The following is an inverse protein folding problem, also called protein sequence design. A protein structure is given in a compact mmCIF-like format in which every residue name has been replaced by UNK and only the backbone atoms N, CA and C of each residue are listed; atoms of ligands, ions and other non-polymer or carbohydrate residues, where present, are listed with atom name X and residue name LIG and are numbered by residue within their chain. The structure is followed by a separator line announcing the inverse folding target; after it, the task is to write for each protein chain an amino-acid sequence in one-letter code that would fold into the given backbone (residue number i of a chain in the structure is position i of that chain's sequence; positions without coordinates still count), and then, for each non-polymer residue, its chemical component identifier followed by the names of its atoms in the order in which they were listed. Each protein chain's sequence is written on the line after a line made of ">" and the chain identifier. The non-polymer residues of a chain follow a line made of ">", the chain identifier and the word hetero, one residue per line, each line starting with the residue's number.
data_IF_097843632579
#
_entry.id   IF_097843632579
#
_cell.length_a   1.000
_cell.length_b   1.000
_cell.length_c   1.000
_cell.angle_alpha   90.00
_cell.angle_beta   90.00
_cell.angle_gamma   90.00
#
_symmetry.space_group_name_H-M   'P 1'
#
loop_
_entity.id
_entity.type
_entity.pdbx_description
1 polymer ?
#
# COMPACT_ATOMS: atom_id res chain seq x y z
N UNK A 1 4.51 44.13 2.84
CA UNK A 1 3.66 43.65 3.67
C UNK A 1 3.62 42.14 3.93
N UNK A 2 3.98 42.05 5.39
CA UNK A 2 3.47 40.06 5.23
C UNK A 2 1.40 39.40 5.23
N UNK A 3 1.38 38.80 4.40
CA UNK A 3 0.10 38.80 3.86
C UNK A 3 -0.65 38.28 5.79
N UNK A 4 -1.47 38.89 6.31
CA UNK A 4 -2.57 38.19 7.12
C UNK A 4 -2.94 37.35 7.00
N UNK A 5 -3.55 36.39 7.98
CA UNK A 5 -3.81 34.55 8.51
C UNK A 5 -5.12 34.91 7.84
N UNK A 6 -6.23 35.89 8.05
CA UNK A 6 -7.42 36.15 7.44
C UNK A 6 -6.93 36.26 6.04
N UNK A 7 -5.97 36.92 5.24
CA UNK A 7 -5.87 37.21 3.72
C UNK A 7 -5.45 35.63 3.48
N UNK A 8 -4.59 35.12 4.05
CA UNK A 8 -4.19 33.65 3.56
C UNK A 8 -5.66 32.77 3.78
N UNK A 9 -6.93 32.75 4.40
CA UNK A 9 -8.31 32.15 4.64
C UNK A 9 -8.58 32.41 2.93
N UNK A 10 -8.67 34.15 2.81
CA UNK A 10 -9.73 34.29 1.38
C UNK A 10 -9.55 33.98 0.47
N UNK A 11 -7.51 33.72 0.56
CA UNK A 11 -6.94 33.19 -0.50
C UNK A 11 -7.16 31.68 -1.05
N UNK A 12 -7.48 30.80 0.49
CA UNK A 12 -7.18 29.61 0.23
C UNK A 12 -8.90 29.45 -0.25
N UNK A 13 -9.73 29.98 0.75
CA UNK A 13 -11.38 29.66 0.19
C UNK A 13 -11.68 30.18 -1.70
N UNK A 14 -10.95 31.18 -2.06
CA UNK A 14 -10.80 31.45 -3.53
C UNK A 14 -10.51 30.34 -4.37
N UNK A 15 -9.50 29.63 -4.00
CA UNK A 15 -8.28 28.38 -4.61
C UNK A 15 -9.00 26.95 -4.57
N UNK A 16 -9.47 27.04 -3.19
CA UNK A 16 -10.02 25.71 -2.94
C UNK A 16 -11.64 25.36 -3.18
N UNK A 17 -12.47 26.58 -3.34
CA UNK A 17 -13.63 26.68 -3.27
C UNK A 17 -13.79 26.74 -5.00
N UNK A 18 -13.05 27.37 -5.84
CA UNK A 18 -13.02 27.49 -7.28
C UNK A 18 -13.31 25.95 -7.96
N UNK A 19 -14.53 25.67 -8.86
CA UNK A 19 -14.83 24.19 -9.71
C UNK A 19 -13.45 24.15 -11.08
N UNK A 20 -13.61 25.23 -11.25
CA UNK A 20 -12.17 25.27 -12.12
C UNK A 20 -10.44 24.49 -11.95
N UNK A 21 -10.43 24.16 -12.68
CA UNK A 21 -8.83 23.52 -12.43
C UNK A 21 -7.34 24.53 -12.57
N UNK A 22 -7.85 25.60 -13.07
CA UNK A 22 -6.71 27.02 -13.76
C UNK A 22 -6.20 26.80 -13.16
N UNK A 23 -6.56 27.93 -11.65
CA UNK A 23 -6.38 28.62 -10.50
C UNK A 23 -5.11 27.75 -9.83
N UNK A 24 -5.59 26.15 -9.58
CA UNK A 24 -4.67 25.25 -8.79
C UNK A 24 -3.30 24.91 -10.24
N UNK A 25 -3.60 24.96 -11.17
CA UNK A 25 -2.53 24.77 -11.95
C UNK A 25 -1.22 25.98 -11.88
N UNK A 26 -1.82 27.11 -11.90
CA UNK A 26 -1.30 28.31 -11.89
C UNK A 26 -0.70 28.48 -10.61
N UNK A 27 -1.12 27.73 -9.73
CA UNK A 27 -0.54 27.77 -8.52
C UNK A 27 0.56 27.10 -8.40
N UNK A 28 0.72 25.78 -8.57
CA UNK A 28 1.55 24.64 -8.86
C UNK A 28 2.86 25.19 -10.14
N UNK A 29 2.38 25.88 -11.08
CA UNK A 29 3.56 26.57 -11.54
C UNK A 29 4.24 27.87 -10.90
N UNK A 30 3.39 28.43 -10.19
CA UNK A 30 3.89 29.20 -9.38
C UNK A 30 5.36 28.79 -8.25
N UNK A 31 4.84 27.64 -7.40
CA UNK A 31 5.46 26.89 -6.55
C UNK A 31 6.71 26.22 -7.19
N UNK A 32 6.92 25.87 -7.81
CA UNK A 32 8.22 25.16 -9.11
C UNK A 32 9.11 26.30 -9.67
N UNK A 33 8.75 27.52 -9.69
CA UNK A 33 9.46 28.49 -9.57
C UNK A 33 11.05 29.10 -8.30
N UNK A 34 12.04 28.67 -8.62
CA UNK A 34 13.06 28.93 -7.44
C UNK A 34 13.35 29.78 -6.97
N UNK A 35 12.89 31.07 -7.67
CA UNK A 35 13.52 32.79 -6.83
C UNK A 35 12.28 33.62 -6.41
N UNK A 36 11.04 33.57 -7.14
CA UNK A 36 10.10 34.34 -6.68
C UNK A 36 8.82 34.95 -5.93
N UNK A 37 8.87 33.71 -5.45
CA UNK A 37 7.06 33.74 -4.75
C UNK A 37 7.95 32.85 -3.04
N UNK A 38 8.54 33.60 -1.84
CA UNK A 38 8.43 32.90 -0.50
C UNK A 38 6.40 33.49 0.03
N UNK A 39 6.13 33.80 -0.58
CA UNK A 39 4.99 33.78 -0.51
C UNK A 39 3.84 33.21 -0.42
N UNK A 40 4.07 32.35 -2.06
CA UNK A 40 3.72 31.18 -2.41
C UNK A 40 3.48 29.67 -1.77
N UNK A 41 4.80 29.50 -1.68
CA UNK A 41 5.36 28.78 -0.34
C UNK A 41 4.90 28.99 1.19
N UNK A 42 5.00 30.13 1.52
CA UNK A 42 4.10 30.45 2.91
C UNK A 42 2.51 30.05 2.75
N UNK A 43 1.61 30.43 1.06
CA UNK A 43 0.42 30.11 0.91
C UNK A 43 0.42 28.19 1.63
N UNK A 44 1.62 27.75 0.14
CA UNK A 44 1.06 26.33 0.29
C UNK A 44 0.91 25.61 1.41
N UNK A 45 2.35 26.21 2.21
CA UNK A 45 2.22 25.59 4.10
C UNK A 45 0.89 25.67 4.96
N UNK A 46 0.30 27.08 4.72
CA UNK A 46 -0.94 27.62 5.22
C UNK A 46 -1.71 26.57 4.66
N UNK A 47 -2.19 26.76 3.48
CA UNK A 47 -3.14 25.72 2.60
C UNK A 47 -3.37 24.09 3.22
N UNK A 48 -1.39 23.31 3.43
CA UNK A 48 -1.55 22.14 3.88
C UNK A 48 -2.09 22.25 5.39
N UNK A 49 -1.79 23.61 5.75
CA UNK A 49 -1.90 23.41 7.86
C UNK A 49 -3.17 23.20 8.24
N UNK A 50 -4.18 23.80 7.05
CA UNK A 50 -5.56 24.39 7.51
C UNK A 50 -6.45 23.57 7.05
N UNK A 51 -6.03 23.31 5.37
CA UNK A 51 -7.37 22.98 4.88
C UNK A 51 -6.41 21.63 3.57
N UNK A 52 -6.02 20.60 4.67
CA UNK A 52 -5.07 19.50 3.81
C UNK A 52 -5.92 18.21 2.87
N UNK A 53 -7.08 18.01 3.46
CA UNK A 53 -7.85 17.68 2.93
C UNK A 53 -8.57 17.78 1.47
N UNK A 54 -9.18 19.27 1.36
CA UNK A 54 -9.68 19.78 0.51
C UNK A 54 -8.40 20.66 -0.66
N UNK A 55 -7.16 20.70 -0.04
CA UNK A 55 -6.47 20.89 -1.01
C UNK A 55 -5.22 19.84 -2.02
N UNK A 56 -5.43 18.64 -0.72
CA UNK A 56 -4.79 17.23 -1.68
C UNK A 56 -6.34 16.61 -2.79
N UNK A 57 -7.58 17.00 -2.37
CA UNK A 57 -8.21 16.55 -3.56
C UNK A 57 -8.01 17.43 -5.11
N UNK A 58 -7.56 18.84 -4.66
CA UNK A 58 -7.24 20.07 -6.11
C UNK A 58 -5.87 19.20 -6.92
N UNK A 59 -4.95 18.91 -5.93
CA UNK A 59 -3.59 18.23 -6.33
C UNK A 59 -4.24 16.73 -7.10
N UNK A 60 -4.78 16.20 -6.25
CA UNK A 60 -5.54 14.98 -6.89
C UNK A 60 -6.35 14.89 -8.61
N UNK A 61 -7.19 15.96 -8.39
CA UNK A 61 -7.73 16.62 -9.73
C UNK A 61 -6.94 16.84 -11.03
N UNK A 62 -6.01 17.96 -10.58
CA UNK A 62 -4.77 18.07 -11.74
C UNK A 62 -4.14 17.08 -11.91
N UNK A 63 -3.44 16.20 -11.18
CA UNK A 63 -3.09 14.76 -11.35
C UNK A 63 -3.98 14.02 -12.36
N UNK A 64 -5.03 13.67 -12.12
CA UNK A 64 -5.86 12.85 -13.01
C UNK A 64 -6.15 13.63 -14.27
N UNK A 65 -5.88 15.25 -14.75
CA UNK A 65 -6.46 15.64 -15.36
C UNK A 65 -5.87 15.35 -16.92
N UNK A 66 -7.25 15.10 -17.91
CA UNK A 66 -6.60 15.05 -19.46
C UNK A 66 -6.87 16.23 -19.74
N UNK A 67 -7.12 16.89 -19.47
CA UNK A 67 -6.89 18.73 -20.34
C UNK A 67 -5.85 18.87 -20.90
N UNK A 68 -5.71 19.54 -22.36
CA UNK A 68 -4.49 19.96 -23.31
C UNK A 68 -3.59 20.97 -22.08
N UNK A 69 -3.60 21.88 -21.41
CA UNK A 69 -3.21 22.75 -20.58
C UNK A 69 -2.20 22.19 -19.46
N UNK A 70 -3.00 20.49 -18.96
CA UNK A 70 -1.87 20.12 -17.85
C UNK A 70 -1.22 18.86 -17.91
N UNK A 71 0.04 19.92 -18.59
CA UNK A 71 1.14 18.93 -18.68
C UNK A 71 1.34 18.09 -17.92
N UNK A 72 2.46 17.22 -17.91
CA UNK A 72 2.95 15.99 -17.91
C UNK A 72 3.66 16.28 -16.45
N UNK A 73 4.16 17.79 -16.50
CA UNK A 73 5.38 18.54 -15.33
C UNK A 73 4.45 18.77 -14.44
N UNK A 74 3.53 18.76 -14.88
CA UNK A 74 2.17 19.81 -13.51
C UNK A 74 2.09 18.75 -12.85
N UNK A 75 1.80 17.50 -13.72
CA UNK A 75 1.08 16.10 -12.81
C UNK A 75 1.79 15.86 -11.89
N UNK A 76 3.17 15.40 -12.46
CA UNK A 76 4.18 15.15 -11.64
C UNK A 76 4.32 16.06 -10.65
N UNK A 77 4.00 17.14 -10.77
CA UNK A 77 4.57 18.48 -9.80
C UNK A 77 3.41 18.12 -8.58
N UNK A 78 2.39 17.95 -8.90
CA UNK A 78 1.02 18.13 -8.07
C UNK A 78 1.34 16.78 -7.24
N UNK A 79 1.62 15.45 -7.85
CA UNK A 79 1.96 14.32 -7.54
C UNK A 79 3.31 14.31 -6.12
N UNK A 80 4.05 15.39 -6.70
CA UNK A 80 5.06 15.46 -5.37
C UNK A 80 4.74 16.65 -4.18
N UNK A 81 3.44 17.24 -4.81
CA UNK A 81 3.04 18.07 -3.26
C UNK A 81 2.30 16.93 -2.42
N UNK A 82 1.44 16.10 -3.31
CA UNK A 82 0.28 14.88 -2.50
C UNK A 82 1.47 14.23 -1.81
N UNK A 83 2.36 13.95 -2.15
CA UNK A 83 3.57 12.93 -1.50
C UNK A 83 3.57 13.35 -0.29
N UNK A 84 4.03 14.66 -0.28
CA UNK A 84 4.80 15.81 0.89
C UNK A 84 3.62 16.03 1.79
N UNK A 85 2.25 16.21 1.39
CA UNK A 85 1.06 16.09 2.33
C UNK A 85 1.13 15.20 3.68
N UNK A 86 0.82 13.86 2.72
CA UNK A 86 0.09 12.62 3.40
C UNK A 86 1.70 12.27 3.80
N UNK A 87 2.85 12.53 3.62
CA UNK A 87 3.58 11.91 4.61
C UNK A 87 4.22 12.64 6.07
N UNK A 88 3.41 13.78 6.23
CA UNK A 88 3.78 14.84 7.05
C UNK A 88 2.38 14.44 7.87
N UNK A 89 0.96 13.76 7.48
CA UNK A 89 -0.09 14.20 7.92
C UNK A 89 -0.37 13.07 8.68
N UNK A 90 -1.34 12.77 10.01
CA UNK A 90 -1.45 11.96 10.53
C UNK A 90 -2.62 11.99 10.81
N UNK A 91 -3.60 13.42 10.63
CA UNK A 91 -5.29 13.57 10.48
C UNK A 91 -5.56 12.96 9.85
N UNK A 92 -6.88 12.35 10.37
CA UNK A 92 -8.41 11.65 9.80
C UNK A 92 -8.78 12.58 8.80
N UNK A 93 -9.43 11.79 7.47
CA UNK A 93 -9.96 12.39 6.52
C UNK A 93 -11.39 12.86 6.03
N UNK A 94 -11.71 14.14 6.50
CA UNK A 94 -13.30 14.03 6.18
C UNK A 94 -14.25 13.02 5.02
N UNK A 95 -15.23 12.42 5.78
CA UNK A 95 -16.32 11.65 4.51
C UNK A 95 -15.79 11.79 3.53
N UNK A 96 -16.17 13.29 3.13
CA UNK A 96 -16.62 14.06 1.55
C UNK A 96 -15.44 13.77 0.73
N UNK A 97 -14.24 13.94 1.98
CA UNK A 97 -12.81 13.60 0.93
C UNK A 97 -13.09 12.73 0.67
N UNK A 98 -12.71 11.69 1.43
CA UNK A 98 -12.78 10.41 0.95
C UNK A 98 -13.37 9.92 0.54
N UNK A 99 -14.43 10.03 -0.15
CA UNK A 99 -15.65 9.72 -1.55
C UNK A 99 -14.55 10.03 -2.31
N UNK A 100 -14.59 11.31 -2.60
CA UNK A 100 -14.09 11.88 -3.67
C UNK A 100 -12.33 11.42 -4.09
N UNK A 101 -11.81 11.63 -3.07
CA UNK A 101 -10.51 10.64 -3.22
C UNK A 101 -10.56 8.84 -3.78
N UNK A 102 -11.58 8.19 -3.35
CA UNK A 102 -11.43 7.13 -3.53
C UNK A 102 -12.28 6.73 -5.22
N UNK A 103 -12.96 7.56 -5.70
CA UNK A 103 -13.20 7.63 -7.13
C UNK A 103 -12.27 7.80 -7.89
N UNK A 104 -11.37 9.05 -7.54
CA UNK A 104 -10.08 9.53 -8.57
C UNK A 104 -8.66 8.82 -8.22
N UNK A 105 -9.14 7.81 -7.34
CA UNK A 105 -7.29 7.45 -7.21
C UNK A 105 -7.92 6.15 -7.82
N UNK A 106 -9.04 5.17 -7.62
CA UNK A 106 -9.63 4.40 -8.86
C UNK A 106 -9.24 4.67 -10.51
N UNK A 107 -9.88 5.89 -10.86
CA UNK A 107 -9.31 5.98 -12.25
C UNK A 107 -7.74 6.45 -12.48
N UNK A 108 -7.42 6.97 -11.86
CA UNK A 108 -6.02 7.37 -12.03
C UNK A 108 -5.07 5.72 -11.98
N UNK A 109 -5.23 5.04 -11.23
CA UNK A 109 -4.94 3.55 -11.19
C UNK A 109 -5.32 3.14 -12.67
N UNK A 110 -6.76 3.24 -12.90
CA UNK A 110 -6.39 2.57 -14.43
C UNK A 110 -5.89 3.48 -16.05
N UNK A 111 -5.35 4.27 -15.24
CA UNK A 111 -4.18 4.59 -16.60
C UNK A 111 -3.38 3.91 -16.71
N UNK A 112 -3.06 3.24 -18.26
CA UNK A 112 -2.29 2.33 -18.72
C UNK A 112 -0.54 2.90 -18.57
N UNK A 113 -0.09 3.93 -17.79
CA UNK A 113 1.29 4.56 -18.13
C UNK A 113 0.96 5.26 -17.18
N UNK A 114 1.75 5.01 -16.31
CA UNK A 114 1.69 5.25 -14.79
C UNK A 114 3.67 5.65 -14.75
N UNK A 115 4.23 6.35 -14.47
CA UNK A 115 5.68 6.46 -13.94
C UNK A 115 5.41 5.75 -12.40
N UNK A 116 7.09 4.93 -12.51
CA UNK A 116 7.15 3.99 -11.23
C UNK A 116 6.85 5.16 -9.76
N UNK A 117 7.43 6.26 -9.99
CA UNK A 117 7.32 7.60 -8.85
C UNK A 117 5.80 7.70 -8.55
N UNK A 118 5.20 7.73 -9.42
CA UNK A 118 3.79 8.72 -9.13
C UNK A 118 2.59 7.24 -8.71
N UNK A 119 2.94 5.86 -9.18
CA UNK A 119 2.54 4.49 -9.19
C UNK A 119 2.97 4.26 -7.73
N UNK A 120 3.97 4.50 -6.96
CA UNK A 120 4.29 4.12 -5.27
C UNK A 120 3.39 5.70 -4.46
N UNK A 121 3.08 6.67 -5.19
CA UNK A 121 2.50 7.66 -4.36
C UNK A 121 1.35 7.48 -4.27
N UNK A 122 0.48 7.03 -5.50
CA UNK A 122 -0.57 6.51 -5.99
C UNK A 122 -0.90 5.20 -4.87
N UNK A 123 -0.07 4.26 -4.48
CA UNK A 123 -0.48 3.04 -3.55
C UNK A 123 0.09 3.51 -2.31
N UNK A 124 0.39 4.53 -1.68
CA UNK A 124 0.53 5.28 0.06
C UNK A 124 -1.04 5.92 -0.10
N UNK A 125 -1.32 6.63 -0.98
CA UNK A 125 -3.06 7.09 -0.86
C UNK A 125 -3.66 6.33 -0.63
N UNK A 126 -3.51 5.26 -1.81
CA UNK A 126 -4.91 3.96 -1.68
C UNK A 126 -4.79 3.47 -0.37
N UNK A 127 -3.42 2.98 0.41
CA UNK A 127 -2.85 2.68 1.69
C UNK A 127 -3.97 3.64 3.11
N UNK A 128 -3.81 4.99 2.33
CA UNK A 128 -4.35 6.11 3.83
C UNK A 128 -6.03 5.87 3.53
N UNK A 129 -6.82 5.98 2.01
CA UNK A 129 -7.97 6.16 1.85
C UNK A 129 -8.71 4.74 2.33
N UNK A 130 -8.14 3.55 2.27
CA UNK A 130 -8.36 2.24 2.53
C UNK A 130 -8.24 2.49 4.21
N UNK A 131 -7.54 2.68 5.10
CA UNK A 131 -7.24 3.17 6.36
C UNK A 131 -8.55 3.63 7.00
N UNK A 132 -9.01 5.17 6.64
CA UNK A 132 -10.41 5.57 6.33
C UNK A 132 -11.30 5.14 6.46
N UNK A 133 -11.08 4.11 5.14
CA UNK A 133 -13.02 3.60 4.59
C UNK A 133 -12.88 2.68 5.77
N UNK A 134 -11.99 1.66 5.36
CA UNK A 134 -12.32 -0.02 6.38
C UNK A 134 -11.90 0.51 8.20
N UNK A 135 -11.50 1.34 8.59
CA UNK A 135 -11.09 1.23 10.00
C UNK A 135 -11.47 2.71 10.51
N UNK A 136 -12.07 3.72 10.07
CA UNK A 136 -12.67 4.62 10.51
C UNK A 136 -13.98 4.89 10.61
N UNK A 137 -14.35 4.69 8.86
CA UNK A 137 -15.98 4.92 8.45
C UNK A 137 -16.55 3.33 8.74
N UNK A 138 -16.06 2.67 8.62
CA UNK A 138 -16.12 1.08 8.66
C UNK A 138 -17.40 0.59 8.01
N UNK A 139 -16.35 1.23 6.40
CA UNK A 139 -17.35 0.77 4.86
C UNK A 139 -16.51 0.22 4.08
N UNK A 140 -16.69 -0.14 3.02
CA UNK A 140 -16.22 -1.08 2.34
C UNK A 140 -16.07 -0.71 0.58
N UNK A 141 -14.82 -0.36 0.62
CA UNK A 141 -14.38 0.08 -0.89
C UNK A 141 -14.79 -0.82 -2.15
N UNK A 142 -15.45 -1.10 -2.51
CA UNK A 142 -16.65 -1.95 -3.79
C UNK A 142 -15.23 -1.62 -4.81
N UNK A 143 -15.10 -0.27 -5.46
CA UNK A 143 -14.13 -0.24 -6.47
C UNK A 143 -13.05 -0.46 -6.68
N UNK A 144 -12.28 -0.71 -5.26
CA UNK A 144 -11.02 -1.33 -5.04
C UNK A 144 -10.88 -2.98 -5.61
N UNK A 145 -12.15 -2.93 -4.93
CA UNK A 145 -12.10 -4.88 -5.04
C UNK A 145 -12.01 -4.95 -6.40
N UNK A 146 -13.32 -4.42 -7.15
CA UNK A 146 -13.24 -4.78 -8.76
C UNK A 146 -12.39 -4.58 -9.46
N UNK A 147 -11.77 -2.95 -8.85
CA UNK A 147 -9.61 -3.19 -9.77
C UNK A 147 -9.30 -4.38 -9.41
N UNK A 148 -8.64 -4.18 -8.26
CA UNK A 148 -7.38 -5.50 -8.06
C UNK A 148 -8.36 -7.10 -8.50
N UNK A 149 -9.37 -7.24 -8.37
CA UNK A 149 -9.76 -8.64 -9.19
C UNK A 149 -9.62 -8.22 -10.53
N UNK A 150 -10.39 -7.28 -11.45
CA UNK A 150 -10.50 -7.23 -12.77
C UNK A 150 -8.57 -7.16 -13.31
N UNK A 151 -7.67 -7.25 -12.64
CA UNK A 151 -6.24 -6.75 -13.25
C UNK A 151 -5.50 -8.31 -12.07
N UNK A 152 -6.24 -8.77 -11.55
CA UNK A 152 -5.14 -9.94 -10.99
C UNK A 152 -4.45 -10.79 -12.20
N UNK A 153 -5.23 -10.92 -13.17
CA UNK A 153 -4.48 -11.92 -14.64
C UNK A 153 -3.82 -10.82 -15.44
N UNK A 154 -4.00 -10.03 -16.08
CA UNK A 154 -3.94 -9.17 -16.97
C UNK A 154 -2.20 -8.60 -16.55
N UNK A 155 -2.62 -8.01 -15.30
CA UNK A 155 -1.38 -6.42 -14.75
C UNK A 155 -1.28 -6.96 -13.63
N UNK A 156 -1.31 -8.60 -13.13
CA UNK A 156 -0.79 -8.77 -11.81
C UNK A 156 0.33 -8.11 -11.03
N UNK A 157 0.96 -7.65 -11.74
CA UNK A 157 2.25 -6.74 -10.69
C UNK A 157 1.27 -5.81 -10.04
N UNK A 158 0.58 -5.13 -10.85
CA UNK A 158 0.38 -3.84 -10.46
C UNK A 158 -1.15 -3.80 -9.49
N UNK A 159 -1.80 -5.39 -9.71
CA UNK A 159 -3.25 -5.71 -8.83
C UNK A 159 -2.20 -6.10 -7.33
N UNK A 160 -0.87 -7.16 -7.73
CA UNK A 160 -0.73 -7.26 -5.97
C UNK A 160 -0.04 -6.10 -5.90
N UNK A 161 0.88 -5.13 -6.47
CA UNK A 161 1.64 -3.86 -5.93
C UNK A 161 0.42 -2.86 -4.73
N UNK A 162 -1.07 -2.90 -5.59
CA UNK A 162 -2.17 -2.04 -4.62
C UNK A 162 -2.48 -2.74 -3.66
N UNK A 163 -2.80 -4.18 -3.84
CA UNK A 163 -3.02 -5.08 -2.23
C UNK A 163 -1.98 -5.10 -1.80
N UNK A 164 -0.97 -5.27 -1.98
CA UNK A 164 0.05 -5.12 -0.79
C UNK A 164 -0.07 -4.30 0.06
N UNK A 165 -0.48 -2.85 -0.52
CA UNK A 165 -0.41 -1.73 0.58
C UNK A 165 -1.63 -1.71 1.22
N UNK A 166 -2.37 -2.45 0.83
CA UNK A 166 -3.43 -2.67 2.31
C UNK A 166 -2.99 -3.66 3.60
N UNK A 167 -1.82 -2.47 4.32
CA UNK A 167 -1.58 -3.00 5.52
C UNK A 167 -2.05 -2.95 6.62
N UNK A 168 -3.46 -3.01 6.87
CA UNK A 168 -4.78 -2.75 7.45
C UNK A 168 -5.85 -3.88 7.68
N UNK A 169 -6.43 -4.37 8.91
CA UNK A 169 -7.62 -5.06 8.39
C UNK A 169 -8.54 -5.01 7.69
N UNK A 170 -9.19 -5.99 6.88
CA UNK A 170 -9.83 -5.62 6.06
C UNK A 170 -11.20 -6.11 6.37
N UNK A 171 -12.61 -5.72 5.40
CA UNK A 171 -13.69 -6.34 5.57
C UNK A 171 -13.49 -7.54 4.89
N UNK A 172 -14.18 -8.64 6.04
CA UNK A 172 -14.03 -9.87 5.57
C UNK A 172 -14.93 -10.06 4.27
N UNK A 173 -16.05 -10.18 4.35
CA UNK A 173 -16.93 -10.89 3.79
C UNK A 173 -17.71 -9.92 2.31
N UNK A 174 -17.49 -8.57 2.52
CA UNK A 174 -18.07 -8.15 1.02
C UNK A 174 -16.55 -7.08 0.13
N UNK A 175 -15.20 -7.59 1.06
CA UNK A 175 -14.23 -7.17 0.42
C UNK A 175 -12.73 -8.50 -0.02
N UNK A 176 -12.93 -8.92 0.88
CA UNK A 176 -11.60 -9.67 1.22
C UNK A 176 -12.01 -11.24 0.65
N UNK A 177 -13.28 -11.73 0.63
CA UNK A 177 -13.27 -13.42 0.17
C UNK A 177 -14.04 -12.82 -1.18
N UNK A 178 -14.33 -12.07 -1.92
CA UNK A 178 -14.78 -11.95 -3.56
C UNK A 178 -13.43 -11.42 -3.58
N UNK A 179 -12.52 -10.53 -3.35
CA UNK A 179 -10.88 -10.33 -3.88
C UNK A 179 -10.08 -11.90 -4.51
N UNK A 180 -10.54 -12.80 -3.21
CA UNK A 180 -9.67 -13.61 -2.94
C UNK A 180 -9.90 -14.58 -4.14
N UNK A 181 -11.13 -14.65 -4.87
CA UNK A 181 -11.92 -15.51 -6.12
C UNK A 181 -11.02 -15.33 -7.14
N UNK A 182 -10.63 -14.00 -7.94
CA UNK A 182 -9.53 -13.84 -8.64
C UNK A 182 -7.91 -13.72 -8.29
N UNK A 183 -7.99 -13.25 -6.97
CA UNK A 183 -6.42 -12.82 -6.69
C UNK A 183 -5.39 -13.77 -6.23
N UNK A 184 -6.16 -14.85 -5.29
CA UNK A 184 -5.84 -16.15 -4.77
C UNK A 184 -5.22 -16.88 -5.88
N UNK A 185 -6.05 -17.67 -6.79
CA UNK A 185 -5.86 -18.19 -8.20
C UNK A 185 -4.44 -17.41 -9.33
N UNK A 186 -4.90 -16.56 -9.45
CA UNK A 186 -3.27 -15.46 -10.03
C UNK A 186 -1.80 -15.64 -8.97
N UNK A 187 -2.11 -15.80 -7.76
CA UNK A 187 -1.03 -15.87 -7.07
C UNK A 187 -0.64 -17.17 -6.93
N UNK A 188 -1.37 -18.05 -6.52
CA UNK A 188 -1.17 -19.12 -6.83
C UNK A 188 -0.23 -20.41 -8.06
N UNK A 189 -1.11 -19.89 -8.80
CA UNK A 189 -0.44 -20.09 -10.51
C UNK A 189 1.00 -19.40 -10.59
N UNK A 190 1.21 -18.36 -10.60
CA UNK A 190 3.03 -17.97 -10.38
C UNK A 190 3.60 -18.44 -9.02
N UNK A 191 3.34 -18.72 -7.89
CA UNK A 191 4.11 -19.86 -7.04
C UNK A 191 4.12 -21.12 -7.80
N UNK A 192 3.33 -21.55 -8.23
CA UNK A 192 3.48 -22.82 -9.17
C UNK A 192 4.49 -23.21 -10.14
N UNK A 193 4.28 -21.94 -10.95
CA UNK A 193 4.92 -22.19 -11.96
C UNK A 193 6.68 -22.49 -12.13
N UNK A 194 7.10 -23.20 -12.81
CA UNK A 194 8.46 -23.59 -13.01
C UNK A 194 9.40 -22.54 -13.39
N UNK A 195 8.88 -22.46 -15.09
CA UNK A 195 9.39 -20.92 -15.62
C UNK A 195 9.54 -19.47 -15.06
N UNK A 196 8.76 -19.09 -14.24
CA UNK A 196 9.15 -18.37 -13.11
C UNK A 196 9.48 -17.89 -12.57
N UNK A 197 10.90 -18.99 -11.77
CA UNK A 197 11.51 -19.59 -11.32
C UNK A 197 12.80 -18.56 -11.07
N UNK A 198 12.92 -17.22 -12.25
CA UNK A 198 13.88 -16.19 -12.32
C UNK A 198 12.97 -14.84 -12.53
N UNK A 199 11.94 -15.37 -12.22
CA UNK A 199 11.00 -13.97 -12.55
C UNK A 199 10.73 -12.48 -11.25
N UNK A 200 10.58 -11.41 -11.88
CA UNK A 200 10.01 -10.46 -10.84
C UNK A 200 8.29 -10.97 -10.50
N UNK A 201 8.05 -11.97 -10.73
CA UNK A 201 6.61 -11.93 -10.78
C UNK A 201 6.51 -12.42 -9.41
N UNK A 202 7.58 -13.86 -9.98
CA UNK A 202 7.37 -14.95 -8.47
C UNK A 202 7.97 -14.34 -7.24
N UNK A 203 8.63 -13.46 -6.96
CA UNK A 203 9.12 -12.32 -5.77
C UNK A 203 7.86 -11.55 -5.53
N UNK A 204 7.07 -11.25 -6.54
CA UNK A 204 5.34 -10.78 -6.43
C UNK A 204 4.56 -11.65 -5.64
N UNK A 205 4.79 -12.08 -6.39
CA UNK A 205 3.20 -13.86 -5.72
C UNK A 205 3.69 -14.19 -4.53
N UNK A 206 5.14 -14.40 -4.17
CA UNK A 206 5.37 -14.78 -3.12
C UNK A 206 5.17 -13.65 -1.68
N UNK A 207 5.10 -12.33 -1.66
CA UNK A 207 5.24 -11.37 -0.84
C UNK A 207 3.10 -11.44 -0.80
N UNK A 208 2.43 -10.86 -1.81
CA UNK A 208 1.31 -11.19 -2.35
C UNK A 208 0.43 -12.61 -1.44
N UNK A 209 1.29 -13.66 -2.03
CA UNK A 209 0.53 -14.78 -0.85
C UNK A 209 0.78 -14.67 0.39
N UNK A 210 1.69 -14.03 1.19
CA UNK A 210 2.19 -13.89 2.52
C UNK A 210 0.90 -12.61 2.75
N UNK A 211 1.02 -11.47 1.58
CA UNK A 211 0.07 -10.80 2.66
C UNK A 211 -1.60 -11.43 2.72
N UNK A 212 -2.15 -12.21 1.64
CA UNK A 212 -3.46 -13.05 1.22
C UNK A 212 -3.55 -14.02 2.90
N UNK A 213 -2.07 -14.91 3.20
CA UNK A 213 -1.89 -15.38 4.04
C UNK A 213 -2.73 -14.97 5.10
N UNK A 214 -1.76 -13.97 5.89
CA UNK A 214 -2.25 -12.83 7.12
C UNK A 214 -3.81 -12.47 6.77
N UNK A 215 -3.77 -12.23 6.11
CA UNK A 215 -5.43 -11.59 5.52
C UNK A 215 -6.37 -12.47 6.31
N UNK A 216 -5.95 -13.65 5.40
CA UNK A 216 -7.08 -15.19 5.69
C UNK A 216 -7.47 -16.17 6.99
N UNK A 217 -6.24 -15.09 7.82
CA UNK A 217 -5.55 -16.33 8.95
C UNK A 217 -7.61 -16.36 10.12
N UNK A 218 -7.58 -15.24 10.40
CA UNK A 218 -8.62 -15.13 11.16
C UNK A 218 -9.96 -14.77 10.50
N UNK A 219 -10.29 -15.33 9.37
CA UNK A 219 -11.30 -15.61 8.53
C UNK A 219 -11.84 -16.76 8.58
N UNK A 220 -13.00 -16.82 7.98
CA UNK A 220 -14.20 -18.42 7.42
C UNK A 220 -13.58 -18.90 6.59
N UNK A 221 -12.11 -18.55 6.36
CA UNK A 221 -11.51 -19.40 4.59
C UNK A 221 -9.76 -19.42 5.22
N UNK A 222 -9.58 -19.57 6.39
CA UNK A 222 -8.34 -20.19 7.01
C UNK A 222 -7.67 -21.32 6.23
N UNK A 223 -8.48 -22.58 5.90
CA UNK A 223 -8.19 -23.36 5.31
C UNK A 223 -7.46 -23.49 4.46
N UNK A 224 -7.46 -22.34 3.43
CA UNK A 224 -7.01 -21.74 2.59
C UNK A 224 -5.94 -21.22 2.41
N UNK A 225 -5.15 -20.95 3.76
CA UNK A 225 -3.81 -20.56 4.05
C UNK A 225 -2.54 -21.91 3.97
N UNK A 226 -2.98 -23.31 4.54
CA UNK A 226 -2.33 -23.53 4.66
C UNK A 226 -1.65 -24.32 3.03
N UNK A 227 -2.56 -24.40 2.28
CA UNK A 227 -2.50 -25.00 1.30
C UNK A 227 -1.14 -23.45 0.24
N UNK A 228 -1.79 -22.67 0.81
CA UNK A 228 -0.93 -21.32 -0.07
C UNK A 228 0.59 -21.03 0.42
N UNK A 229 0.74 -21.35 1.71
CA UNK A 229 1.57 -21.71 2.59
C UNK A 229 2.99 -22.89 2.38
N UNK A 230 2.03 -23.85 1.89
CA UNK A 230 2.69 -24.70 1.32
C UNK A 230 3.17 -24.85 0.20
N UNK A 231 2.67 -23.99 -0.65
CA UNK A 231 2.77 -23.71 -2.36
C UNK A 231 4.17 -22.54 -2.11
N UNK A 232 4.24 -21.47 -1.14
CA UNK A 232 5.21 -20.46 -0.93
C UNK A 232 6.04 -21.58 -0.83
N UNK A 233 6.23 -22.80 0.69
CA UNK A 233 7.45 -23.05 0.70
C UNK A 233 7.67 -24.22 -0.08
N UNK A 234 7.04 -24.43 -0.85
CA UNK A 234 7.62 -25.39 -2.46
C UNK A 234 8.41 -24.46 -2.97
N UNK A 235 7.48 -23.42 -3.15
CA UNK A 235 8.72 -22.16 -4.32
C UNK A 235 9.95 -21.97 -4.28
N UNK A 236 10.26 -21.75 -2.72
CA UNK A 236 11.56 -21.25 -2.55
C UNK A 236 12.39 -22.70 -2.51
N UNK A 237 11.82 -23.49 -2.20
CA UNK A 237 12.21 -25.09 -1.93
C UNK A 237 13.07 -25.57 -3.32
N UNK A 238 12.71 -24.73 -4.23
CA UNK A 238 13.18 -25.13 -5.79
C UNK A 238 14.60 -24.34 -6.29
N UNK A 239 15.17 -23.72 -5.35
CA UNK A 239 16.51 -23.49 -5.78
C UNK A 239 16.37 -21.93 -6.42
N UNK A 240 15.76 -20.73 -5.84
CA UNK A 240 15.52 -19.69 -6.93
C UNK A 240 16.81 -19.10 -6.48
N UNK A 241 16.94 -18.27 -8.04
CA UNK A 241 18.21 -17.65 -7.78
C UNK A 241 18.24 -16.40 -6.92
N UNK A 242 19.20 -16.35 -6.20
CA UNK A 242 20.18 -15.56 -4.66
C UNK A 242 19.26 -14.26 -5.20
N UNK A 243 19.36 -13.33 -6.03
CA UNK A 243 18.96 -12.49 -6.44
C UNK A 243 17.45 -12.11 -6.34
N UNK A 244 17.32 -12.91 -6.46
CA UNK A 244 15.33 -12.72 -7.01
C UNK A 244 14.91 -13.08 -5.31
N UNK A 245 15.46 -14.19 -4.79
CA UNK A 245 14.90 -14.60 -3.57
C UNK A 245 15.49 -13.58 -2.18
N UNK A 246 16.55 -12.89 -2.14
CA UNK A 246 17.01 -12.01 -1.46
C UNK A 246 16.22 -10.36 -1.72
N UNK A 247 15.84 -10.44 -2.67
CA UNK A 247 14.60 -9.60 -3.40
C UNK A 247 13.71 -9.78 -2.79
N UNK A 248 12.67 -10.42 -3.08
CA UNK A 248 11.67 -10.96 -2.18
C UNK A 248 11.24 -11.09 -1.18
N UNK A 249 12.72 -11.52 -0.16
CA UNK A 249 12.59 -11.31 1.12
C UNK A 249 13.00 -10.16 1.95
N UNK A 250 13.24 -9.09 1.19
CA UNK A 250 13.44 -8.00 1.42
C UNK A 250 12.24 -7.54 1.31
N UNK A 251 11.43 -7.61 0.45
CA UNK A 251 10.18 -6.68 0.42
C UNK A 251 9.07 -7.70 1.05
N UNK A 252 9.26 -8.73 1.85
CA UNK A 252 7.93 -9.45 2.53
C UNK A 252 8.71 -8.73 4.15
N UNK A 253 10.22 -8.35 3.87
CA UNK A 253 10.75 -7.93 5.26
C UNK A 253 9.88 -6.56 5.64
N UNK A 254 9.37 -5.77 4.32
CA UNK A 254 9.07 -4.48 4.11
C UNK A 254 7.57 -4.99 4.44
N UNK A 255 6.36 -5.77 4.03
CA UNK A 255 5.15 -6.18 4.10
C UNK A 255 4.98 -6.85 5.39
N UNK A 256 5.88 -6.92 6.32
CA UNK A 256 5.67 -8.11 7.44
C UNK A 256 5.56 -6.15 8.24
N UNK A 257 6.94 -5.52 8.59
CA UNK A 257 7.18 -4.55 9.06
C UNK A 257 5.99 -3.70 9.14
N UNK A 258 5.15 -3.65 8.12
CA UNK A 258 4.22 -2.37 7.43
C UNK A 258 2.59 -2.73 8.07
N UNK A 259 2.22 -4.20 8.66
CA UNK A 259 0.83 -4.81 8.86
C UNK A 259 1.06 -4.97 10.46
N UNK A 260 2.54 -4.72 11.39
CA UNK A 260 3.10 -5.57 12.86
C UNK A 260 2.33 -4.85 13.48
N UNK A 261 1.50 -3.69 13.42
CA UNK A 261 0.46 -3.02 14.23
C UNK A 261 -1.09 -3.50 14.52
N UNK A 262 -1.05 -4.72 13.57
CA UNK A 262 -3.12 -4.83 13.93
C UNK A 262 -2.86 -6.42 13.71
N UNK A 263 -1.50 -7.19 13.96
CA UNK A 263 -1.29 -8.35 14.66
C UNK A 263 -1.93 -8.88 16.08
N UNK A 264 -2.59 -10.11 15.60
CA UNK A 264 -2.73 -10.42 17.26
C UNK A 264 -1.89 -12.01 17.58
N UNK A 265 -2.14 -12.65 18.22
CA UNK A 265 -1.50 -13.64 18.70
C UNK A 265 -1.19 -14.75 17.62
N UNK A 266 -2.05 -15.06 16.37
CA UNK A 266 -2.39 -16.01 15.31
C UNK A 266 -1.28 -15.58 14.45
N UNK A 267 -1.34 -14.30 13.80
CA UNK A 267 -0.34 -13.67 12.34
C UNK A 267 0.84 -13.78 13.17
N UNK A 268 1.29 -13.60 14.75
CA UNK A 268 2.50 -13.48 15.02
C UNK A 268 3.24 -15.03 14.96
N UNK A 269 2.18 -15.85 15.14
CA UNK A 269 2.67 -17.53 15.19
C UNK A 269 2.93 -18.18 13.95
N UNK A 270 1.70 -17.51 13.01
CA UNK A 270 1.99 -17.35 11.27
C UNK A 270 3.39 -17.14 10.88
N UNK A 271 3.74 -15.63 11.22
CA UNK A 271 4.55 -15.31 10.32
C UNK A 271 6.47 -15.99 10.83
N UNK A 272 6.13 -16.03 12.50
CA UNK A 272 7.56 -16.62 12.96
C UNK A 272 7.69 -18.23 12.88
N UNK A 273 6.84 -18.87 12.64
CA UNK A 273 6.27 -20.36 11.52
C UNK A 273 7.18 -20.62 10.70
N UNK A 274 5.99 -19.75 9.36
CA UNK A 274 6.58 -19.63 8.06
C UNK A 274 8.16 -19.28 7.90
N UNK A 275 8.42 -18.09 8.84
CA UNK A 275 10.00 -17.98 8.90
C UNK A 275 11.18 -18.52 9.21
N UNK A 276 10.67 -19.45 9.79
CA UNK A 276 11.81 -20.97 10.92
C UNK A 276 11.47 -21.83 9.55
N UNK A 277 10.20 -22.12 8.87
CA UNK A 277 10.45 -23.33 7.57
C UNK A 277 11.13 -22.60 6.99
N UNK A 278 10.99 -21.37 6.24
CA UNK A 278 11.93 -21.02 5.26
C UNK A 278 13.43 -20.54 5.64
N UNK A 279 13.75 -20.24 6.64
CA UNK A 279 15.05 -20.66 7.28
C UNK A 279 15.52 -22.06 7.04
N UNK A 280 15.30 -22.80 7.19
CA UNK A 280 15.30 -24.64 7.27
C UNK A 280 15.68 -24.98 5.94
N UNK A 281 15.12 -24.45 5.18
CA UNK A 281 15.31 -24.58 3.74
C UNK A 281 16.57 -23.92 2.84
N UNK A 282 16.52 -22.21 3.47
CA UNK A 282 17.68 -21.70 2.76
C UNK A 282 18.81 -22.33 3.19
N UNK A 283 20.04 -22.14 2.22
CA UNK A 283 21.07 -22.49 3.14
C UNK A 283 22.00 -21.41 2.77
N UNK A 284 21.51 -20.37 1.93
CA UNK A 284 22.62 -19.11 2.17
C UNK A 284 22.32 -17.94 2.83
N UNK A 285 23.64 -18.13 3.62
CA UNK A 285 24.13 -17.06 4.59
C UNK A 285 23.59 -15.70 4.59
N UNK A 286 23.24 -14.82 3.43
CA UNK A 286 23.15 -13.51 3.40
C UNK A 286 21.36 -13.56 3.19
N UNK A 287 20.67 -14.89 2.98
CA UNK A 287 19.56 -14.85 2.59
C UNK A 287 18.77 -14.99 4.79
N UNK A 288 19.75 -16.05 4.99
CA UNK A 288 19.68 -15.98 6.37
C UNK A 288 19.35 -14.95 7.43
N UNK A 289 20.55 -13.90 7.60
CA UNK A 289 20.25 -12.85 7.46
C UNK A 289 19.35 -11.73 7.60
N UNK A 290 18.49 -12.14 6.50
CA UNK A 290 17.08 -11.17 6.18
C UNK A 290 16.43 -11.50 6.94
N UNK A 291 16.14 -13.52 7.24
CA UNK A 291 15.15 -13.79 7.70
C UNK A 291 15.38 -13.84 9.58
N UNK A 292 16.48 -13.54 10.16
CA UNK A 292 16.98 -13.03 11.16
C UNK A 292 16.94 -11.70 11.71
N UNK A 293 16.52 -10.95 10.92
CA UNK A 293 16.74 -9.77 10.91
C UNK A 293 14.70 -9.46 11.28
N UNK A 294 13.96 -10.00 10.24
CA UNK A 294 12.20 -9.97 10.50
C UNK A 294 12.15 -11.03 11.93
N UNK A 295 12.43 -12.21 11.97
CA UNK A 295 12.37 -12.90 13.46
C UNK A 295 12.40 -11.46 14.12
N UNK A 296 13.95 -11.38 15.03
CA UNK A 296 14.23 -9.72 15.41
C UNK A 296 12.98 -8.91 15.43
N UNK A 297 12.22 -8.61 14.52
CA UNK A 297 11.35 -7.70 14.34
C UNK A 297 10.03 -7.77 15.30
N UNK A 298 9.53 -8.77 14.72
CA UNK A 298 8.34 -9.97 14.99
C UNK A 298 8.33 -10.17 16.30
N UNK A 299 9.37 -10.70 17.00
CA UNK A 299 9.44 -11.64 18.19
C UNK A 299 9.26 -9.56 19.28
N UNK A 300 9.99 -8.77 18.55
CA UNK A 300 9.86 -7.61 20.11
C UNK A 300 8.68 -7.37 19.75
N UNK A 301 7.73 -7.08 18.67
CA UNK A 301 6.25 -6.73 18.69
C UNK A 301 5.92 -7.34 19.00
N UNK A 302 5.55 -8.53 18.97
CA UNK A 302 4.84 -10.14 19.85
C UNK A 302 4.91 -10.12 21.22
N UNK A 303 6.23 -9.13 21.99
CA UNK A 303 6.69 -8.88 23.38
C UNK A 303 5.47 -7.74 23.66
N UNK A 304 5.70 -6.59 22.77
CA UNK A 304 5.28 -5.28 23.30
C UNK A 304 3.84 -5.31 23.32
N UNK A 305 3.00 -6.30 22.43
CA UNK A 305 1.87 -6.43 21.96
C UNK A 305 1.14 -7.65 22.94
N UNK A 306 1.76 -8.66 23.22
CA UNK A 306 0.82 -10.14 23.78
C UNK A 306 1.66 -10.32 24.79
N UNK A 307 2.75 -9.68 25.71
CA UNK A 307 3.65 -9.83 26.73
C UNK A 307 4.34 -11.69 26.75
N UNK A 308 3.98 -12.21 25.74
CA UNK A 308 4.38 -13.60 25.83
C UNK A 308 5.39 -13.84 24.30
N UNK A 309 6.92 -14.12 24.98
CA UNK A 309 7.85 -14.59 23.64
C UNK A 309 7.47 -15.88 23.20
N UNK A 310 6.74 -16.62 21.81
CA UNK A 310 6.71 -17.40 21.47
C UNK A 310 8.22 -17.60 20.62
N UNK A 311 8.51 -18.78 21.08
CA UNK A 311 9.84 -18.94 20.62
C UNK A 311 9.87 -20.08 18.88
N UNK A 312 8.89 -19.86 18.61
CA UNK A 312 8.35 -20.77 17.73
C UNK A 312 7.98 -22.22 17.72
N UNK A 313 7.67 -22.76 19.36
CA UNK A 313 7.25 -23.95 19.22
C UNK A 313 5.96 -24.28 19.60
N UNK A 314 5.04 -22.79 19.15
CA UNK A 314 3.78 -23.05 19.03
C UNK A 314 3.39 -22.79 17.29
N UNK A 315 4.25 -23.56 15.97
CA UNK A 315 4.28 -23.24 15.13
C UNK A 315 2.63 -23.63 14.74
N UNK A 316 1.96 -22.38 14.14
CA UNK A 316 0.42 -22.54 13.47
C UNK A 316 0.57 -23.39 12.32
N UNK A 317 1.61 -23.37 11.38
CA UNK A 317 1.69 -24.40 10.47
C UNK A 317 1.67 -26.04 10.83
N UNK A 318 1.53 -26.38 12.35
CA UNK A 318 1.70 -27.44 12.79
C UNK A 318 0.48 -27.68 14.14
N UNK A 319 -0.35 -26.72 13.86
CA UNK A 319 -1.52 -26.98 14.41
C UNK A 319 -2.71 -27.25 13.62
N UNK A 320 -3.52 -28.37 13.92
CA UNK A 320 -4.36 -28.96 12.80
C UNK A 320 -5.74 -28.33 12.77
N UNK A 321 -5.94 -27.33 11.53
CA UNK A 321 -7.03 -26.04 12.23
C UNK A 321 -8.13 -26.48 11.41
#
# INVERSE_FOLDING_TARGET
>A
MQPTSEEFHKAAFKLLANPYIEPTVNFIVALTKPRKYQEDRKFFRFCVANYPGCFSVKLMRVYASKEPRVSYEIRESAMRFLHGIFFTEEASMDFEVVQVFSTLLISCLEEQVISETSFKTLCLLVKRVAFEIFNIQEKTWHGLCEFISSRAEQEFAKAVFVFKSLSMPLDEEEFLIPLMENLLPAILKRLGDKKEESSSQWGLAFVGGFCVAVHLLETTRVALVENLASMMLKSVNRRMELGFLLKALRDLEIAIVEQLWWYCSTEFKFVLGLIQRIDAIITEKTAKNVLQRIKMVVKKKMLEYVGEIDNGDEDWLNQRH
#
